data_IF_080630283945
#
_entry.id   IF_080630283945
#
_cell.length_a   1.000
_cell.length_b   1.000
_cell.length_c   1.000
_cell.angle_alpha   90.00
_cell.angle_beta   90.00
_cell.angle_gamma   90.00
#
_symmetry.space_group_name_H-M   'P 1'
#
loop_
_entity.id
_entity.type
_entity.pdbx_description
1 polymer ?
#
# COMPACT_ATOMS: atom_id res chain seq x y z
N UNK A 1 -10.73 -9.49 -0.78
CA UNK A 1 -9.34 -10.02 -0.92
C UNK A 1 -8.92 -9.69 -2.30
N UNK A 2 -9.43 -9.16 -3.01
CA UNK A 2 -8.04 -8.01 -4.80
C UNK A 2 -6.75 -7.48 -3.61
N UNK A 3 -6.56 -7.01 -2.76
CA UNK A 3 -5.80 -6.30 -2.11
C UNK A 3 -4.70 -7.21 -2.05
N UNK A 4 -5.25 -8.18 -1.43
CA UNK A 4 -4.40 -8.91 -1.00
C UNK A 4 -3.12 -10.02 -2.45
N UNK A 5 -4.21 -10.21 -3.18
CA UNK A 5 -3.80 -10.89 -4.21
C UNK A 5 -2.80 -9.99 -5.18
N UNK A 6 -3.34 -8.77 -5.28
CA UNK A 6 -2.81 -7.47 -5.90
C UNK A 6 -1.21 -7.78 -5.40
N UNK A 7 -0.95 -7.70 -3.78
CA UNK A 7 0.26 -7.27 -3.76
C UNK A 7 0.73 -8.81 -3.85
N UNK A 8 0.38 -10.24 -3.61
CA UNK A 8 1.06 -11.03 -4.00
C UNK A 8 1.18 -11.06 -5.51
N UNK A 9 0.76 -10.58 -6.25
CA UNK A 9 1.25 -10.31 -8.02
C UNK A 9 2.34 -9.51 -8.15
N UNK A 10 2.43 -8.32 -7.19
CA UNK A 10 3.39 -7.50 -7.39
C UNK A 10 5.06 -7.83 -6.90
N UNK A 11 4.64 -9.08 -5.95
CA UNK A 11 5.83 -9.51 -5.23
C UNK A 11 6.49 -10.91 -5.58
N UNK A 12 5.51 -11.45 -6.50
CA UNK A 12 6.52 -12.43 -7.82
C UNK A 12 7.79 -12.36 -7.98
N UNK A 13 7.90 -11.55 -8.49
CA UNK A 13 9.10 -11.50 -9.66
C UNK A 13 10.02 -10.93 -8.34
N UNK A 14 10.20 -10.02 -7.52
CA UNK A 14 11.40 -9.79 -5.81
C UNK A 14 11.69 -11.23 -5.59
N UNK A 15 10.62 -12.02 -4.96
CA UNK A 15 10.76 -13.00 -4.16
C UNK A 15 10.77 -14.23 -4.70
N UNK A 16 10.61 -14.51 -6.09
CA UNK A 16 11.38 -15.64 -6.83
C UNK A 16 12.82 -15.54 -7.45
N UNK A 17 13.24 -13.68 -7.18
CA UNK A 17 14.32 -13.90 -7.95
C UNK A 17 15.45 -13.74 -6.28
N UNK A 18 14.59 -13.61 -4.89
CA UNK A 18 15.39 -13.63 -4.24
C UNK A 18 15.48 -15.51 -3.54
N UNK A 19 14.88 -16.16 -4.14
CA UNK A 19 15.01 -17.73 -4.11
C UNK A 19 16.41 -18.52 -5.10
N UNK A 20 15.87 -17.85 -6.10
CA UNK A 20 17.17 -18.06 -7.04
C UNK A 20 18.43 -17.81 -6.40
N UNK A 21 18.64 -16.57 -6.05
CA UNK A 21 19.74 -16.07 -5.03
C UNK A 21 20.22 -16.82 -4.19
N UNK A 22 18.90 -17.59 -3.07
CA UNK A 22 19.52 -18.25 -2.11
C UNK A 22 19.38 -20.21 -2.39
N UNK A 23 19.83 -20.01 -3.48
CA UNK A 23 19.56 -21.55 -3.86
C UNK A 23 17.87 -22.61 -3.76
N UNK A 24 17.02 -21.42 -3.48
CA UNK A 24 16.14 -22.44 -3.14
C UNK A 24 14.93 -22.29 -3.96
N UNK A 25 14.78 -23.16 -4.56
CA UNK A 25 13.92 -22.87 -5.72
C UNK A 25 12.60 -23.36 -6.00
N UNK A 26 11.45 -22.65 -6.19
CA UNK A 26 10.28 -22.28 -5.97
C UNK A 26 9.44 -23.79 -6.42
N UNK A 27 8.11 -24.34 -5.83
CA UNK A 27 8.03 -25.91 -6.14
C UNK A 27 7.06 -25.09 -7.37
N UNK A 28 6.72 -23.54 -7.81
CA UNK A 28 6.20 -23.55 -9.36
C UNK A 28 6.91 -22.85 -9.58
N UNK A 29 6.99 -22.46 -11.19
CA UNK A 29 6.85 -21.59 -11.85
C UNK A 29 6.23 -20.30 -11.39
N UNK A 30 7.17 -18.75 -12.14
CA UNK A 30 6.11 -18.09 -11.54
C UNK A 30 4.73 -17.46 -12.72
N UNK A 31 5.13 -18.13 -13.70
CA UNK A 31 4.02 -18.72 -14.49
C UNK A 31 2.63 -19.47 -13.84
N UNK A 32 3.14 -20.12 -13.64
CA UNK A 32 1.98 -21.73 -12.71
C UNK A 32 1.61 -20.64 -11.45
N UNK A 33 2.47 -19.33 -10.59
CA UNK A 33 1.98 -18.63 -10.16
C UNK A 33 1.43 -17.83 -10.20
N UNK A 34 1.00 -17.13 -11.11
CA UNK A 34 0.14 -15.92 -11.91
C UNK A 34 -1.17 -16.53 -11.91
N UNK A 35 -0.99 -17.63 -12.69
CA UNK A 35 -2.49 -18.44 -13.13
C UNK A 35 -3.24 -18.45 -12.01
N UNK A 36 -2.65 -19.06 -10.92
CA UNK A 36 -3.52 -19.12 -9.35
C UNK A 36 -3.66 -18.06 -8.94
N UNK A 37 -3.20 -17.47 -9.33
CA UNK A 37 -3.35 -15.78 -8.74
C UNK A 37 -4.55 -14.92 -9.39
N UNK A 38 -4.80 -15.22 -10.49
CA UNK A 38 -6.06 -15.26 -11.94
C UNK A 38 -7.35 -16.35 -11.36
N UNK A 39 -6.99 -17.43 -11.02
CA UNK A 39 -8.02 -18.60 -10.65
C UNK A 39 -8.97 -17.85 -9.44
N UNK A 40 -7.59 -17.75 -8.45
CA UNK A 40 -8.15 -17.68 -6.87
C UNK A 40 -9.21 -16.00 -7.03
N UNK A 41 -9.04 -14.93 -7.82
CA UNK A 41 -9.72 -13.98 -8.29
C UNK A 41 -11.12 -14.11 -8.35
N UNK A 42 -11.00 -14.85 -9.58
CA UNK A 42 -12.42 -15.48 -10.52
C UNK A 42 -12.73 -16.40 -9.43
N UNK A 43 -12.78 -17.11 -8.55
CA UNK A 43 -13.72 -17.82 -7.71
C UNK A 43 -14.07 -17.10 -6.51
N UNK A 44 -13.45 -16.53 -5.98
CA UNK A 44 -14.14 -15.15 -5.10
C UNK A 44 -15.00 -14.74 -5.51
N UNK A 45 -14.57 -13.83 -6.87
CA UNK A 45 -16.16 -12.83 -7.33
C UNK A 45 -17.13 -13.57 -7.70
N UNK A 46 -16.93 -14.67 -8.09
CA UNK A 46 -18.25 -16.20 -8.16
C UNK A 46 -18.70 -16.23 -6.91
N UNK A 47 -17.89 -15.89 -5.94
CA UNK A 47 -18.69 -16.57 -4.65
C UNK A 47 -19.11 -15.80 -3.94
N UNK A 48 -19.09 -14.41 -4.54
CA UNK A 48 -19.51 -13.35 -3.42
C UNK A 48 -20.03 -12.24 -4.51
N UNK A 49 -20.17 -12.21 -5.26
CA UNK A 49 -21.33 -11.15 -6.52
C UNK A 49 -22.12 -12.30 -6.54
N UNK A 50 -23.34 -11.33 -6.03
CA UNK A 50 -25.12 -11.70 -6.23
C UNK A 50 -25.89 -10.87 -7.34
N UNK A 51 -24.31 -9.94 -7.94
CA UNK A 51 -24.46 -9.48 -9.15
C UNK A 51 -23.83 -8.91 -10.06
N UNK A 52 -23.80 -9.17 -10.85
CA UNK A 52 -22.84 -8.91 -11.89
C UNK A 52 -21.66 -8.00 -12.67
N UNK A 53 -23.22 -7.20 -12.53
CA UNK A 53 -22.13 -5.43 -12.80
C UNK A 53 -21.36 -5.10 -11.70
N UNK A 54 -21.53 -5.72 -10.81
CA UNK A 54 -20.51 -5.35 -9.80
C UNK A 54 -18.88 -6.28 -9.66
N UNK A 55 -18.68 -7.02 -10.20
CA UNK A 55 -17.73 -7.96 -10.31
C UNK A 55 -16.63 -7.12 -10.96
N UNK A 56 -15.17 -7.13 -10.28
CA UNK A 56 -13.96 -6.55 -10.67
C UNK A 56 -13.46 -7.28 -11.69
N UNK A 57 -13.75 -8.95 -11.89
CA UNK A 57 -13.25 -9.68 -12.95
C UNK A 57 -13.84 -10.70 -12.99
N UNK A 58 -14.30 -10.82 -14.68
CA UNK A 58 -15.11 -12.00 -14.95
C UNK A 58 -14.47 -12.75 -16.20
N UNK A 59 -13.14 -12.34 -16.43
CA UNK A 59 -12.48 -13.28 -17.15
C UNK A 59 -10.71 -13.07 -16.66
N UNK A 60 -10.07 -14.30 -17.47
CA UNK A 60 -8.46 -14.27 -16.89
C UNK A 60 -7.89 -12.84 -17.52
N UNK A 61 -8.10 -11.91 -18.57
CA UNK A 61 -7.78 -10.44 -18.58
C UNK A 61 -8.09 -9.80 -17.88
N UNK A 62 -9.55 -9.47 -17.68
CA UNK A 62 -10.04 -8.41 -16.52
C UNK A 62 -9.05 -8.77 -14.97
N UNK A 63 -9.09 -10.03 -14.72
CA UNK A 63 -8.75 -10.55 -13.11
C UNK A 63 -7.26 -9.91 -13.78
N UNK A 64 -6.38 -10.18 -14.56
CA UNK A 64 -4.91 -9.69 -14.63
C UNK A 64 -4.62 -8.66 -14.79
N UNK A 65 -5.72 -7.47 -15.74
CA UNK A 65 -6.01 -6.25 -15.05
C UNK A 65 -5.80 -5.72 -13.72
N UNK A 66 -7.06 -6.34 -12.57
CA UNK A 66 -7.04 -5.87 -12.06
C UNK A 66 -6.04 -5.89 -10.75
N UNK A 67 -5.07 -6.94 -10.86
CA UNK A 67 -4.48 -7.72 -10.17
C UNK A 67 -2.98 -6.59 -10.72
N UNK A 68 -2.97 -6.22 -11.69
CA UNK A 68 -1.55 -5.10 -12.18
C UNK A 68 -2.34 -3.76 -11.82
N UNK A 69 -3.28 -3.34 -12.07
CA UNK A 69 -3.95 -2.18 -12.03
C UNK A 69 -4.01 -1.23 -10.44
N UNK A 70 -3.12 -2.73 -8.87
CA UNK A 70 -3.42 -2.05 -8.03
C UNK A 70 -2.36 -2.40 -6.94
N UNK A 71 -1.87 -1.01 -6.84
CA UNK A 71 -0.59 -0.24 -6.78
C UNK A 71 -0.47 -0.08 -4.55
N UNK A 72 0.44 -0.10 -4.82
CA UNK A 72 0.97 0.18 -2.99
C UNK A 72 0.24 1.77 -2.64
N UNK A 73 0.32 2.37 -3.27
CA UNK A 73 -0.38 3.34 -3.19
C UNK A 73 -1.82 3.31 -3.38
N UNK A 74 -2.83 2.65 -4.26
CA UNK A 74 -4.43 2.33 -4.58
C UNK A 74 -4.70 1.48 -2.61
N UNK A 75 -3.88 0.66 -2.56
CA UNK A 75 -4.31 -0.26 -0.97
C UNK A 75 -4.18 1.16 0.04
N UNK A 76 -3.13 1.69 0.13
CA UNK A 76 -2.99 2.54 1.08
C UNK A 76 -3.65 3.95 1.13
N UNK A 77 -4.49 4.10 0.30
CA UNK A 77 -5.58 5.16 -0.07
C UNK A 77 -7.23 4.72 0.37
N UNK A 78 -7.16 3.36 0.01
CA UNK A 78 -8.65 2.62 0.19
C UNK A 78 -8.39 1.74 1.37
N UNK A 79 -7.14 1.74 2.21
CA UNK A 79 -7.25 1.03 3.54
C UNK A 79 -7.45 2.83 4.48
N UNK A 80 -7.57 3.98 3.80
CA UNK A 80 -7.49 5.09 4.42
C UNK A 80 -9.05 5.46 4.60
N UNK A 81 -9.46 5.33 3.35
CA UNK A 81 -11.23 5.41 3.26
C UNK A 81 -12.33 4.60 4.25
N UNK A 82 -11.69 2.64 4.21
CA UNK A 82 -12.34 2.33 5.21
C UNK A 82 -11.91 2.61 6.82
N UNK A 83 -10.92 3.23 7.02
CA UNK A 83 -10.46 3.72 8.07
C UNK A 83 -11.07 5.08 8.87
N UNK A 84 -12.63 4.94 10.02
CA UNK A 84 -12.77 6.26 9.96
C UNK A 84 -12.19 7.42 10.60
N UNK A 85 -12.27 8.41 9.67
CA UNK A 85 -11.80 9.99 10.38
C UNK A 85 -10.32 9.77 10.15
N UNK A 86 -9.87 9.01 8.87
CA UNK A 86 -8.68 9.00 8.17
C UNK A 86 -8.75 9.54 6.82
N UNK A 87 -9.11 8.84 5.75
CA UNK A 87 -9.39 9.09 4.68
C UNK A 87 -7.97 9.01 3.81
N UNK A 88 -8.69 8.74 2.20
CA UNK A 88 -7.30 7.85 1.04
C UNK A 88 -6.45 9.22 1.36
N UNK A 89 -6.33 10.84 1.49
CA UNK A 89 -5.44 11.36 1.28
C UNK A 89 -4.84 11.34 2.39
N UNK A 90 -4.82 11.31 3.51
CA UNK A 90 -4.13 11.44 4.83
C UNK A 90 -3.59 10.25 4.50
N UNK A 91 -4.38 9.21 4.14
CA UNK A 91 -3.34 7.80 4.59
C UNK A 91 -2.13 7.44 3.36
N UNK A 92 -2.13 8.13 2.17
CA UNK A 92 -1.53 8.40 1.29
C UNK A 92 -0.21 8.96 1.97
N UNK A 93 -0.46 10.44 2.00
CA UNK A 93 0.71 11.43 2.80
C UNK A 93 1.98 10.88 3.87
N UNK A 94 0.89 10.03 4.77
CA UNK A 94 1.51 9.47 5.74
C UNK A 94 2.11 8.18 5.75
N UNK A 95 1.87 8.01 4.68
CA UNK A 95 2.45 6.33 4.05
C UNK A 95 4.08 6.91 3.02
N UNK A 96 3.92 8.20 2.56
CA UNK A 96 5.07 8.58 1.65
C UNK A 96 5.96 9.27 2.17
N UNK A 97 5.54 10.02 3.66
CA UNK A 97 6.43 10.04 4.93
C UNK A 97 7.17 8.93 5.18
N UNK A 98 6.53 8.05 5.81
CA UNK A 98 6.97 6.99 6.68
C UNK A 98 8.02 6.65 5.11
N UNK A 99 7.56 6.19 4.20
CA UNK A 99 8.32 5.60 3.20
C UNK A 99 9.88 6.07 2.38
N UNK A 100 9.70 7.89 2.51
CA UNK A 100 10.46 9.06 2.59
C UNK A 100 11.62 8.48 3.47
N UNK A 101 11.05 8.31 4.66
CA UNK A 101 12.18 8.38 5.69
C UNK A 101 12.69 6.71 6.10
N UNK A 102 12.01 5.67 5.32
CA UNK A 102 12.45 4.23 5.66
C UNK A 102 13.40 4.35 4.19
N UNK A 103 13.54 4.73 3.12
CA UNK A 103 14.50 4.50 1.88
C UNK A 103 15.64 5.61 2.15
N UNK A 104 15.25 7.02 3.23
CA UNK A 104 16.19 7.68 3.23
C UNK A 104 16.23 9.10 1.78
N UNK A 105 15.02 8.61 1.37
CA UNK A 105 14.75 9.65 0.58
C UNK A 105 14.55 11.56 0.96
N UNK A 106 16.54 11.49 1.24
CA UNK A 106 16.47 13.02 1.34
C UNK A 106 15.81 14.68 1.04
N UNK A 107 15.33 14.37 -0.37
CA UNK A 107 14.35 15.32 -0.80
C UNK A 107 13.08 15.63 -0.38
N UNK A 108 12.50 14.57 -0.32
CA UNK A 108 11.31 14.06 0.11
C UNK A 108 11.40 14.52 1.47
N UNK A 109 12.24 14.42 2.22
CA UNK A 109 12.64 14.25 4.30
C UNK A 109 12.82 16.07 4.15
N UNK A 110 13.49 16.24 3.61
CA UNK A 110 13.88 17.75 3.61
C UNK A 110 12.36 18.74 2.97
N UNK A 111 11.78 18.10 2.05
CA UNK A 111 10.01 18.98 2.02
C UNK A 111 9.33 18.77 3.09
N UNK A 112 9.54 17.71 4.13
CA UNK A 112 8.78 17.53 5.34
C UNK A 112 8.95 18.72 6.83
N UNK A 113 10.14 19.09 6.40
CA UNK A 113 10.60 20.02 7.27
C UNK A 113 9.65 21.11 7.59
N UNK A 114 9.75 21.91 8.73
CA UNK A 114 9.12 23.25 9.35
C UNK A 114 10.49 24.16 8.18
N UNK A 115 10.01 25.00 7.22
CA UNK A 115 10.92 26.32 6.45
C UNK A 115 11.07 27.45 7.37
N UNK A 116 11.64 28.09 7.78
CA UNK A 116 11.97 29.39 8.16
C UNK A 116 13.13 30.45 7.29
N UNK A 117 12.87 30.87 6.35
CA UNK A 117 13.56 32.02 6.19
C UNK A 117 14.32 32.75 6.94
N UNK A 118 15.25 32.47 7.21
CA UNK A 118 16.44 33.63 8.37
C UNK A 118 17.03 34.37 7.33
N UNK A 119 17.54 34.30 6.39
CA UNK A 119 18.05 35.78 5.71
C UNK A 119 17.88 35.56 4.60
N UNK A 120 17.72 36.74 3.36
CA UNK A 120 17.75 36.58 2.20
C UNK A 120 19.27 37.25 1.77
N UNK A 121 20.21 36.39 1.00
CA UNK A 121 21.62 36.58 1.09
C UNK A 121 21.69 37.02 -0.18
N UNK A 122 20.96 36.94 -0.99
CA UNK A 122 21.00 37.91 -2.75
C UNK A 122 19.76 37.76 -3.45
N UNK A 123 18.99 38.06 -4.09
CA UNK A 123 17.85 38.04 -5.24
C UNK A 123 18.03 36.49 -5.60
N UNK A 124 16.59 35.62 -4.99
CA UNK A 124 16.59 34.55 -5.56
C UNK A 124 17.10 33.52 -4.15
N UNK A 125 17.99 34.19 -3.22
CA UNK A 125 18.86 32.90 -2.60
C UNK A 125 18.26 33.39 -1.70
N UNK A 126 17.87 32.10 -0.98
CA UNK A 126 17.62 32.14 0.87
C UNK A 126 17.74 31.40 1.83
N UNK A 127 18.59 31.80 3.27
CA UNK A 127 18.88 30.72 3.60
C UNK A 127 17.87 30.49 4.71
N UNK A 128 17.56 29.27 5.18
CA UNK A 128 16.41 28.66 5.29
C UNK A 128 17.00 27.59 6.73
N UNK A 129 16.60 27.85 7.97
CA UNK A 129 16.46 26.78 9.14
C UNK A 129 15.40 25.84 8.80
N UNK A 130 15.92 24.73 8.61
CA UNK A 130 14.81 23.88 8.82
C UNK A 130 14.82 23.33 10.10
N UNK A 131 13.55 22.77 10.52
CA UNK A 131 13.38 22.27 12.14
C UNK A 131 11.96 20.96 11.74
N UNK A 132 12.46 20.39 12.75
CA UNK A 132 11.12 19.10 13.24
C UNK A 132 9.57 19.55 12.95
N UNK A 133 8.80 19.52 12.12
CA UNK A 133 7.41 19.51 12.07
C UNK A 133 6.80 18.69 12.83
N UNK A 134 6.49 18.64 14.02
CA UNK A 134 5.92 18.42 15.63
C UNK A 134 4.76 17.87 15.30
N UNK A 135 3.68 18.59 14.59
CA UNK A 135 2.46 18.91 14.18
C UNK A 135 1.94 17.74 13.00
N UNK A 136 3.03 17.88 12.43
CA UNK A 136 2.99 16.57 11.41
C UNK A 136 3.85 14.90 11.58
N UNK A 137 4.33 15.01 12.25
CA UNK A 137 4.82 13.59 12.71
C UNK A 137 3.84 13.21 13.97
N UNK A 138 3.05 14.25 14.62
CA UNK A 138 2.01 13.60 15.95
C UNK A 138 0.75 12.96 14.88
N UNK A 139 0.72 13.94 13.86
CA UNK A 139 -0.59 13.47 12.80
C UNK A 139 -0.50 11.92 12.35
N UNK A 140 0.84 12.04 12.07
CA UNK A 140 1.46 10.83 11.02
C UNK A 140 1.61 9.67 11.99
N UNK A 141 1.93 9.85 13.42
CA UNK A 141 1.78 8.93 13.89
C UNK A 141 0.37 8.60 14.29
N UNK A 142 0.02 9.43 14.55
CA UNK A 142 -1.76 9.24 15.33
C UNK A 142 -2.31 8.24 13.54
N UNK A 143 -1.90 8.99 12.62
CA UNK A 143 -2.94 8.04 11.29
C UNK A 143 -2.27 6.35 11.26
N UNK A 144 -0.84 6.05 11.16
CA UNK A 144 -0.29 4.96 11.75
C UNK A 144 -0.70 4.13 12.84
N UNK A 145 -1.16 4.58 13.73
CA UNK A 145 -1.89 3.68 14.79
C UNK A 145 -3.02 3.51 14.86
N UNK A 146 -4.29 4.26 14.34
CA UNK A 146 -5.42 4.00 13.54
C UNK A 146 -5.84 3.04 12.81
N UNK A 147 -4.82 3.03 11.85
CA UNK A 147 -4.91 1.99 10.54
C UNK A 147 -4.45 0.87 11.16
N UNK A 148 -3.07 0.65 11.76
CA UNK A 148 -2.68 -0.57 12.52
C UNK A 148 -4.04 -1.20 13.05
N UNK A 149 -4.56 -0.55 14.22
CA UNK A 149 -5.61 -0.93 15.26
C UNK A 149 -6.90 -1.36 14.22
N UNK A 150 -7.19 -0.25 13.46
CA UNK A 150 -8.05 -1.04 12.43
C UNK A 150 -7.71 -2.78 11.40
N UNK A 151 -6.62 -2.65 11.40
CA UNK A 151 -5.98 -4.05 10.73
C UNK A 151 -6.10 -4.97 11.82
N UNK A 152 -5.43 -4.54 12.90
CA UNK A 152 -5.57 -6.08 13.89
C UNK A 152 -7.35 -6.11 14.77
N UNK A 153 -8.26 -5.16 14.11
CA UNK A 153 -9.99 -5.59 14.61
C UNK A 153 -10.50 -6.33 13.36
N UNK A 154 -9.69 -5.87 12.10
CA UNK A 154 -9.88 -7.30 10.91
C UNK A 154 -9.31 -8.16 11.23
N UNK A 155 -8.27 -8.80 11.26
CA UNK A 155 -7.60 -9.64 11.63
C UNK A 155 -8.40 -10.51 12.67
N UNK A 156 -9.21 -9.88 13.74
CA UNK A 156 -9.83 -10.45 15.22
C UNK A 156 -11.27 -10.50 13.90
N UNK A 157 -11.50 -10.25 13.86
CA UNK A 157 -13.00 -10.73 12.76
C UNK A 157 -12.89 -11.95 11.82
N UNK A 158 -11.77 -11.97 11.61
CA UNK A 158 -11.42 -13.03 10.64
C UNK A 158 -11.34 -14.61 11.66
N UNK A 159 -10.52 -14.16 12.86
CA UNK A 159 -10.66 -15.64 13.68
C UNK A 159 -12.24 -15.99 14.35
N UNK A 160 -12.71 -15.08 14.38
CA UNK A 160 -14.38 -15.35 14.55
C UNK A 160 -15.65 -15.62 13.32
N UNK A 161 -14.84 -15.14 12.64
CA UNK A 161 -15.65 -15.37 10.94
C UNK A 161 -16.28 -16.66 10.63
N UNK A 162 -17.70 -17.00 10.53
CA UNK A 162 -17.68 -18.57 10.45
C UNK A 162 -17.90 -18.83 8.99
N UNK A 163 -16.76 -18.46 8.08
CA UNK A 163 -16.61 -19.26 6.79
C UNK A 163 -15.33 -19.29 6.19
N UNK A 164 -14.85 -20.35 5.44
CA UNK A 164 -15.42 -21.96 4.96
C UNK A 164 -16.59 -20.77 4.13
#
# INVERSE_FOLDING_TARGET
>A
MLNRLALEWQELKPAYRLRELTGNSPPRTIEQRQQQLIELLLAAEQEHASDVDQRIAVDARAATKALRGFDYVTMVKRAGDLTPGVGADLSETTWRMCSAFAHGDSSATTGLLSKDVVEQSAPGIKLVRTSIEVGLMVSASMIATKLTANAFRLLEHRRYSPFH
#
